data_IF_211273809515
#
_entry.id   IF_211273809515
#
_cell.length_a   1.000
_cell.length_b   1.000
_cell.length_c   1.000
_cell.angle_alpha   90.00
_cell.angle_beta   90.00
_cell.angle_gamma   90.00
#
_symmetry.space_group_name_H-M   'P 1'
#
loop_
_entity.id
_entity.type
_entity.pdbx_description
1 polymer ?
#
# COMPACT_ATOMS: atom_id res chain seq x y z
N UNK A 1 21.19 -12.03 -10.92
CA UNK A 1 21.99 -11.19 -10.35
C UNK A 1 20.28 -9.78 -9.22
N UNK A 2 19.63 -9.51 -10.42
CA UNK A 2 18.36 -8.73 -9.89
C UNK A 2 17.30 -9.25 -8.98
N UNK A 3 17.06 -10.23 -9.46
CA UNK A 3 15.78 -11.34 -8.86
C UNK A 3 16.46 -11.73 -7.21
N UNK A 4 17.80 -12.40 -7.77
CA UNK A 4 18.40 -12.76 -6.42
C UNK A 4 18.51 -11.54 -5.33
N UNK A 5 19.30 -10.24 -5.78
CA UNK A 5 19.34 -8.88 -4.93
C UNK A 5 17.68 -8.80 -4.66
N UNK A 6 16.35 -8.52 -5.11
CA UNK A 6 15.61 -8.39 -4.46
C UNK A 6 14.80 -9.21 -3.71
N UNK A 7 14.78 -10.37 -3.91
CA UNK A 7 14.31 -11.27 -3.24
C UNK A 7 15.13 -11.36 -1.77
N UNK A 8 17.12 -11.35 -2.12
CA UNK A 8 17.47 -11.45 -0.64
C UNK A 8 17.55 -9.81 0.05
N UNK A 9 17.13 -8.73 -0.47
CA UNK A 9 16.81 -7.22 0.57
C UNK A 9 15.21 -7.99 0.98
N UNK A 10 14.04 -8.04 0.44
CA UNK A 10 12.58 -9.00 0.99
C UNK A 10 13.04 -9.24 1.91
N UNK A 11 13.87 -10.61 1.90
CA UNK A 11 13.95 -11.34 3.58
C UNK A 11 15.24 -10.65 4.22
N UNK A 12 15.73 -9.53 4.17
CA UNK A 12 16.11 -9.01 5.29
C UNK A 12 15.18 -8.40 6.34
N UNK A 13 13.69 -7.90 6.28
CA UNK A 13 13.07 -7.47 7.06
C UNK A 13 11.76 -8.38 7.27
N UNK A 14 11.63 -9.22 6.19
CA UNK A 14 10.45 -9.98 6.19
C UNK A 14 10.47 -11.38 6.91
N UNK A 15 9.09 -11.88 7.50
CA UNK A 15 9.80 -13.08 8.46
C UNK A 15 9.71 -14.02 7.65
N UNK A 16 10.55 -15.38 8.13
CA UNK A 16 10.49 -16.55 7.60
C UNK A 16 9.41 -16.86 7.00
N UNK A 17 9.39 -17.86 5.90
CA UNK A 17 8.48 -18.52 5.24
C UNK A 17 7.00 -17.29 4.63
N UNK A 18 7.16 -16.05 4.45
CA UNK A 18 6.05 -15.45 4.02
C UNK A 18 6.73 -15.59 2.39
N UNK A 19 5.30 -16.06 1.78
CA UNK A 19 5.35 -16.50 0.40
C UNK A 19 5.33 -15.32 -0.26
N UNK A 20 6.26 -15.68 -1.54
CA UNK A 20 6.87 -14.72 -2.80
C UNK A 20 6.49 -15.20 -3.67
N UNK A 21 5.70 -14.46 -4.64
CA UNK A 21 4.77 -15.00 -5.87
C UNK A 21 5.92 -14.09 -6.69
N UNK A 22 6.40 -14.75 -7.64
CA UNK A 22 7.74 -14.06 -8.60
C UNK A 22 7.56 -14.35 -10.48
N UNK A 23 6.89 -13.81 -10.79
CA UNK A 23 7.02 -13.66 -12.74
C UNK A 23 8.42 -12.78 -13.07
N UNK A 24 9.57 -13.62 -13.74
CA UNK A 24 10.03 -13.03 -14.26
C UNK A 24 9.86 -12.69 -16.09
N UNK A 25 10.05 -11.99 -16.47
CA UNK A 25 9.77 -11.30 -17.40
C UNK A 25 11.10 -10.68 -18.31
N UNK A 26 11.54 -10.94 -19.97
CA UNK A 26 12.64 -10.58 -20.63
C UNK A 26 13.29 -9.47 -20.02
N UNK A 27 14.54 -8.79 -19.64
CA UNK A 27 15.10 -7.44 -19.78
C UNK A 27 14.49 -6.00 -20.66
N UNK A 28 14.07 -6.62 -21.84
CA UNK A 28 13.33 -5.65 -23.27
C UNK A 28 12.38 -5.59 -22.94
N UNK A 29 11.54 -6.28 -21.66
CA UNK A 29 10.45 -5.52 -20.91
C UNK A 29 10.07 -4.10 -20.17
N UNK A 30 9.54 -3.28 -20.56
CA UNK A 30 9.49 -1.88 -20.03
C UNK A 30 8.75 -2.15 -18.69
N UNK A 31 9.24 -1.49 -17.73
CA UNK A 31 8.22 -1.45 -16.48
C UNK A 31 6.70 -0.85 -16.39
N UNK A 32 6.22 -0.11 -17.38
CA UNK A 32 5.02 0.45 -17.52
C UNK A 32 4.38 -0.97 -18.43
N UNK A 33 5.18 -1.93 -19.06
CA UNK A 33 4.19 -2.98 -19.18
C UNK A 33 4.09 -3.96 -18.60
N UNK A 34 5.32 -4.49 -17.87
CA UNK A 34 5.18 -5.17 -16.54
C UNK A 34 3.53 -5.21 -15.52
N UNK A 35 3.09 -3.77 -15.20
CA UNK A 35 2.34 -3.22 -14.94
C UNK A 35 0.75 -3.29 -15.59
N UNK A 36 0.61 -2.94 -17.23
CA UNK A 36 -0.14 -2.99 -18.04
C UNK A 36 -1.41 -3.91 -17.65
N UNK A 37 -2.90 -3.62 -17.40
CA UNK A 37 -3.61 -4.58 -16.91
C UNK A 37 -4.00 -5.27 -18.72
N UNK A 38 -3.63 -4.86 -19.46
CA UNK A 38 -3.78 -5.12 -20.94
C UNK A 38 -2.55 -6.07 -21.87
N UNK A 39 -1.45 -6.78 -21.03
CA UNK A 39 -0.78 -7.40 -20.68
C UNK A 39 -0.97 -8.27 -19.78
N UNK A 40 -0.13 -9.59 -20.28
CA UNK A 40 -0.28 -10.65 -19.51
C UNK A 40 0.96 -10.65 -18.82
N UNK A 41 1.70 -10.06 -17.95
CA UNK A 41 2.03 -10.38 -17.08
C UNK A 41 1.75 -10.03 -15.53
N UNK A 42 2.10 -8.37 -14.85
CA UNK A 42 1.22 -8.85 -13.61
C UNK A 42 -0.36 -9.53 -13.43
N UNK A 43 -0.77 -8.68 -14.35
CA UNK A 43 -2.30 -9.24 -14.65
C UNK A 43 -2.53 -11.28 -14.58
N UNK A 44 -1.37 -12.12 -15.22
CA UNK A 44 -1.40 -12.91 -15.17
C UNK A 44 -1.01 -13.85 -13.41
N UNK A 45 0.34 -13.21 -13.31
CA UNK A 45 0.61 -12.95 -11.77
C UNK A 45 -1.10 -13.22 -10.36
N UNK A 46 -1.26 -12.05 -10.84
CA UNK A 46 -2.83 -11.54 -10.13
C UNK A 46 -3.81 -12.89 -9.82
N UNK A 47 -4.34 -13.39 -11.36
CA UNK A 47 -5.08 -14.41 -11.30
C UNK A 47 -4.42 -15.57 -11.24
N UNK A 48 -3.03 -15.84 -11.35
CA UNK A 48 -2.80 -17.08 -10.85
C UNK A 48 -2.88 -17.15 -9.27
N UNK A 49 -2.47 -16.47 -8.56
CA UNK A 49 -2.30 -16.38 -7.39
C UNK A 49 -3.97 -16.17 -6.63
N UNK A 50 -4.97 -16.07 -7.22
CA UNK A 50 -6.32 -16.33 -6.87
C UNK A 50 -6.66 -15.40 -5.38
N UNK A 51 -6.05 -14.31 -5.16
CA UNK A 51 -6.46 -13.11 -3.94
C UNK A 51 -5.43 -13.41 -3.25
N UNK A 52 -4.10 -14.02 -3.07
CA UNK A 52 -3.00 -14.50 -2.33
C UNK A 52 -2.36 -13.23 -1.93
N UNK A 53 -1.62 -12.55 -3.34
CA UNK A 53 -1.28 -11.17 -3.28
C UNK A 53 -1.93 -10.03 -2.68
N UNK A 54 -1.48 -9.37 -1.55
CA UNK A 54 -1.61 -7.91 -0.90
C UNK A 54 -0.79 -6.92 -1.65
N UNK A 55 0.39 -7.06 -2.18
CA UNK A 55 1.04 -6.30 -2.95
C UNK A 55 2.00 -6.89 -3.92
N UNK A 56 2.47 -5.66 -5.05
CA UNK A 56 3.61 -6.14 -5.87
C UNK A 56 4.25 -5.53 -5.82
N UNK A 57 5.54 -5.80 -6.00
CA UNK A 57 6.69 -5.35 -6.22
C UNK A 57 7.29 -4.97 -7.90
N UNK A 58 7.99 -4.65 -7.94
CA UNK A 58 8.47 -4.50 -9.59
C UNK A 58 9.78 -3.81 -9.72
N UNK A 59 10.53 -4.88 -10.17
CA UNK A 59 12.48 -5.08 -9.99
C UNK A 59 12.73 -4.69 -11.87
N UNK A 60 13.53 -3.78 -12.04
CA UNK A 60 13.56 -3.72 -13.23
C UNK A 60 15.06 -3.63 -13.53
N UNK A 61 15.37 -4.76 -14.47
CA UNK A 61 16.78 -4.04 -14.80
C UNK A 61 16.78 -3.50 -16.58
N UNK A 62 18.12 -2.92 -16.43
CA UNK A 62 17.90 -2.54 -18.10
C UNK A 62 18.48 -3.37 -19.25
N UNK A 63 17.64 -3.29 -20.00
CA UNK A 63 18.79 -3.92 -21.55
C UNK A 63 19.46 -3.57 -21.54
N UNK A 64 20.83 -4.07 -22.25
CA UNK A 64 21.86 -3.11 -22.97
C UNK A 64 22.08 -2.37 -23.96
N UNK A 65 20.84 -1.99 -24.57
CA UNK A 65 20.60 -1.16 -25.44
C UNK A 65 19.73 -0.15 -24.64
N UNK A 66 19.20 -0.31 -23.62
CA UNK A 66 18.16 0.51 -23.11
C UNK A 66 18.37 1.90 -22.85
N UNK A 67 18.01 3.01 -23.52
CA UNK A 67 18.42 4.07 -23.39
C UNK A 67 17.40 4.91 -22.60
N UNK A 68 17.49 5.22 -21.35
CA UNK A 68 16.52 6.04 -20.53
C UNK A 68 15.90 7.32 -21.26
N UNK A 69 15.04 8.15 -21.10
CA UNK A 69 14.51 8.94 -21.21
C UNK A 69 14.06 10.15 -19.92
N UNK A 70 14.88 10.98 -19.41
CA UNK A 70 14.34 11.86 -18.98
C UNK A 70 13.48 12.70 -18.85
N UNK A 71 12.16 12.38 -17.53
CA UNK A 71 11.59 13.64 -17.77
C UNK A 71 10.79 13.62 -16.25
N UNK A 72 11.29 15.02 -15.55
CA UNK A 72 10.88 15.16 -14.32
C UNK A 72 11.61 14.35 -13.32
N UNK A 73 12.78 14.60 -13.49
CA UNK A 73 14.24 13.77 -12.52
C UNK A 73 14.28 12.22 -12.63
N UNK A 74 13.04 11.43 -13.33
CA UNK A 74 13.14 9.92 -13.51
C UNK A 74 12.94 9.90 -14.88
N UNK A 75 13.05 8.60 -15.00
CA UNK A 75 12.79 8.07 -16.33
C UNK A 75 11.51 8.27 -16.66
N UNK A 76 10.85 8.48 -17.85
CA UNK A 76 9.51 8.64 -18.28
C UNK A 76 8.81 7.40 -18.26
N UNK A 77 9.28 6.34 -18.52
CA UNK A 77 8.55 5.02 -18.56
C UNK A 77 7.93 4.64 -17.08
N UNK A 78 8.87 5.30 -15.46
CA UNK A 78 7.96 5.72 -14.43
C UNK A 78 6.84 5.61 -14.34
N UNK A 79 6.40 7.17 -14.99
CA UNK A 79 5.35 7.62 -15.01
C UNK A 79 4.20 7.45 -15.60
N UNK A 80 4.60 6.82 -17.25
CA UNK A 80 3.32 5.44 -17.72
C UNK A 80 3.34 4.17 -16.73
N UNK A 81 4.47 3.77 -15.98
CA UNK A 81 4.10 2.49 -14.77
C UNK A 81 3.04 3.17 -13.86
N UNK A 82 3.03 3.96 -13.59
CA UNK A 82 2.33 4.56 -11.95
C UNK A 82 1.19 4.73 -12.70
N UNK A 83 0.43 4.86 -14.14
CA UNK A 83 -0.74 5.06 -14.58
C UNK A 83 -1.19 3.97 -14.54
N UNK A 84 -0.59 2.79 -15.66
CA UNK A 84 -0.87 1.62 -15.82
C UNK A 84 -0.63 0.42 -14.43
N UNK A 85 0.14 1.04 -13.01
CA UNK A 85 -0.08 0.15 -12.25
C UNK A 85 -1.29 0.36 -11.28
N UNK A 86 -2.10 2.37 -11.48
CA UNK A 86 -3.11 2.10 -10.35
C UNK A 86 -4.07 1.61 -11.17
N UNK A 87 -4.29 1.51 -12.65
CA UNK A 87 -5.62 0.99 -13.36
C UNK A 87 -5.46 -0.61 -12.94
N UNK A 88 -4.02 -1.28 -12.83
CA UNK A 88 -3.98 -2.41 -12.89
C UNK A 88 -4.73 -3.21 -11.28
N UNK A 89 -4.33 -2.56 -10.55
CA UNK A 89 -4.75 -2.35 -8.87
C UNK A 89 -6.72 -2.05 -8.70
N UNK A 90 -6.82 -1.11 -9.71
CA UNK A 90 -8.51 -0.55 -9.49
C UNK A 90 -9.26 -2.27 -10.28
N UNK A 91 -8.85 -2.67 -11.30
CA UNK A 91 -9.13 -3.86 -11.96
C UNK A 91 -8.68 -5.04 -11.07
N UNK A 92 -8.39 -5.24 -10.32
CA UNK A 92 -8.05 -6.32 -9.46
C UNK A 92 -9.10 -5.94 -8.36
N UNK A 93 -8.90 -5.14 -7.81
CA UNK A 93 -10.43 -4.28 -6.64
C UNK A 93 -11.59 -5.22 -7.22
N UNK A 94 -12.42 -4.28 -8.24
CA UNK A 94 -13.40 -4.63 -8.77
C UNK A 94 -13.92 -5.56 -9.67
N UNK A 95 -12.61 -6.31 -10.35
CA UNK A 95 -12.92 -7.19 -11.56
C UNK A 95 -12.43 -8.64 -10.25
N UNK A 96 -11.64 -8.98 -9.50
CA UNK A 96 -11.19 -9.89 -9.10
C UNK A 96 -12.00 -10.01 -7.58
N UNK A 97 -12.15 -9.12 -7.11
CA UNK A 97 -12.46 -9.11 -5.77
C UNK A 97 -11.15 -9.33 -4.94
N UNK A 98 -9.75 -9.06 -5.66
CA UNK A 98 -8.53 -9.16 -4.88
C UNK A 98 -7.39 -7.60 -4.70
N UNK A 99 -8.42 -6.71 -3.90
CA UNK A 99 -7.92 -5.72 -3.30
C UNK A 99 -6.00 -5.35 -3.30
N UNK A 100 -4.95 -4.60 -4.02
CA UNK A 100 -3.86 -4.42 -4.03
C UNK A 100 -3.43 -3.04 -4.47
N UNK A 101 -2.20 -2.73 -3.88
CA UNK A 101 -1.08 -1.81 -4.37
C UNK A 101 0.20 -2.23 -5.14
N UNK A 102 1.18 -1.23 -5.46
CA UNK A 102 1.77 -1.77 -6.73
C UNK A 102 2.84 -0.97 -6.09
N UNK A 103 4.59 -1.07 -5.90
CA UNK A 103 5.49 -0.91 -5.73
C UNK A 103 6.65 -0.37 -6.49
N UNK A 104 6.78 0.69 -7.13
CA UNK A 104 7.44 1.24 -8.23
C UNK A 104 8.69 1.68 -7.83
N UNK A 105 10.00 1.20 -8.57
CA UNK A 105 11.33 1.98 -8.39
C UNK A 105 11.20 3.41 -9.38
N UNK A 106 11.46 4.36 -8.30
CA UNK A 106 12.07 5.36 -8.99
C UNK A 106 13.29 5.59 -9.70
N UNK A 107 13.32 4.96 -11.22
CA UNK A 107 14.73 4.43 -12.55
C UNK A 107 15.00 6.15 -12.83
N UNK A 108 16.45 5.70 -12.97
CA UNK A 108 17.02 6.85 -13.17
C UNK A 108 16.82 8.48 -12.60
N UNK A 109 16.81 8.05 -10.91
CA UNK A 109 17.10 9.53 -10.80
C UNK A 109 18.33 10.06 -10.49
N UNK A 110 18.15 11.25 -11.07
CA UNK A 110 18.84 12.55 -11.60
C UNK A 110 19.83 13.18 -10.62
N UNK A 111 19.38 12.77 -9.77
CA UNK A 111 19.96 13.61 -8.50
C UNK A 111 19.60 14.69 -7.92
N UNK A 112 18.40 15.53 -8.75
CA UNK A 112 17.91 16.71 -8.42
C UNK A 112 16.32 16.58 -7.70
N UNK A 113 16.34 16.52 -6.80
CA UNK A 113 14.71 16.84 -5.85
C UNK A 113 13.81 17.63 -6.37
N UNK A 114 13.91 18.56 -6.78
CA UNK A 114 13.30 19.91 -7.04
C UNK A 114 12.77 19.69 -8.40
N UNK A 115 13.30 18.89 -9.47
CA UNK A 115 12.82 18.28 -10.71
C UNK A 115 11.66 17.67 -10.56
N UNK A 116 11.61 16.63 -9.71
CA UNK A 116 10.72 15.38 -9.39
C UNK A 116 9.32 16.11 -9.59
N UNK A 117 8.41 15.45 -10.71
CA UNK A 117 7.36 15.47 -10.70
C UNK A 117 6.41 15.29 -9.50
N UNK A 118 5.50 16.01 -8.94
CA UNK A 118 4.46 15.99 -7.53
C UNK A 118 3.48 15.01 -7.55
N UNK A 119 4.05 14.17 -7.07
CA UNK A 119 2.93 12.89 -6.72
C UNK A 119 1.46 13.19 -5.38
N UNK A 120 1.85 13.77 -5.17
CA UNK A 120 0.67 14.45 -4.24
C UNK A 120 -0.05 14.90 -4.77
N UNK A 121 -0.11 15.25 -6.42
CA UNK A 121 -1.04 16.15 -6.94
C UNK A 121 -2.01 15.03 -7.35
N UNK A 122 -1.41 13.73 -7.42
CA UNK A 122 -2.16 13.00 -8.55
C UNK A 122 -3.37 11.95 -7.53
N UNK A 123 -3.99 11.08 -8.42
CA UNK A 123 -4.99 10.29 -7.68
C UNK A 123 -4.31 8.85 -8.09
N UNK A 124 -3.44 8.35 -7.69
CA UNK A 124 -2.80 7.41 -7.58
C UNK A 124 -2.72 6.47 -6.37
N UNK A 125 -3.53 6.52 -5.80
CA UNK A 125 -3.90 5.97 -3.95
C UNK A 125 -3.82 4.42 -4.18
N UNK A 126 -3.28 3.27 -4.69
CA UNK A 126 -2.67 2.33 -4.78
C UNK A 126 -1.54 1.75 -5.66
N UNK A 127 -0.79 3.08 -5.68
CA UNK A 127 0.58 2.85 -6.15
C UNK A 127 1.91 3.63 -5.45
N UNK A 128 3.58 3.27 -4.90
CA UNK A 128 4.62 4.17 -4.28
C UNK A 128 5.36 4.05 -5.06
N UNK A 129 5.87 4.88 -5.14
CA UNK A 129 7.62 4.75 -5.88
C UNK A 129 8.45 5.49 -4.69
N UNK A 130 9.60 4.68 -4.47
CA UNK A 130 10.66 4.60 -4.01
C UNK A 130 11.92 4.73 -4.75
N UNK A 131 12.51 6.04 -3.99
CA UNK A 131 13.67 6.27 -5.01
C UNK A 131 14.75 6.12 -3.95
N UNK A 132 16.06 5.78 -4.37
CA UNK A 132 17.33 5.23 -3.47
C UNK A 132 17.37 3.68 -3.54
N UNK A 133 18.37 3.29 -3.26
CA UNK A 133 19.15 1.87 -3.20
C UNK A 133 20.26 1.83 -2.83
N UNK A 134 20.94 0.60 -2.33
CA UNK A 134 21.51 -0.13 -1.36
C UNK A 134 23.21 -0.23 -2.10
N UNK A 135 23.14 0.05 -3.52
CA UNK A 135 24.42 0.57 -4.43
C UNK A 135 24.02 2.16 -4.63
N UNK A 136 25.28 2.51 -4.19
CA UNK A 136 25.88 3.98 -4.66
C UNK A 136 25.55 3.83 -6.12
N UNK A 137 25.03 5.34 -6.81
CA UNK A 137 24.45 5.36 -8.61
C UNK A 137 24.05 4.25 -9.18
N UNK A 138 23.09 3.67 -8.69
CA UNK A 138 22.47 2.37 -8.92
C UNK A 138 21.00 3.63 -9.63
N UNK A 139 20.33 2.84 -10.97
CA UNK A 139 19.60 2.85 -11.67
C UNK A 139 17.99 2.94 -11.34
N UNK A 140 17.98 1.71 -10.57
CA UNK A 140 16.69 1.45 -9.71
C UNK A 140 16.65 1.80 -8.41
N UNK A 141 15.92 1.20 -7.76
CA UNK A 141 15.37 1.47 -6.29
C UNK A 141 15.36 -0.27 -5.43
N UNK A 142 15.65 0.21 -4.09
CA UNK A 142 15.61 -0.85 -3.35
C UNK A 142 14.47 -1.28 -2.95
N UNK A 143 13.44 -1.74 -3.89
CA UNK A 143 12.13 -2.04 -3.14
C UNK A 143 11.47 -3.19 -2.83
N UNK A 144 12.47 -4.51 -2.70
CA UNK A 144 12.74 -5.56 -2.14
C UNK A 144 13.07 -4.96 -0.28
N UNK A 145 13.58 -3.59 0.03
CA UNK A 145 13.80 -3.56 0.88
C UNK A 145 12.08 -2.94 1.37
N UNK A 146 11.40 -2.40 1.30
CA UNK A 146 10.40 -1.73 1.10
C UNK A 146 9.51 -2.79 1.45
N UNK A 147 9.16 -3.53 0.25
CA UNK A 147 8.27 -4.64 0.42
C UNK A 147 8.66 -5.90 1.78
N UNK A 148 9.77 -5.84 1.97
CA UNK A 148 9.98 -6.76 3.26
C UNK A 148 9.33 -6.38 4.84
N UNK A 149 9.73 -4.92 4.34
CA UNK A 149 9.25 -3.88 5.71
C UNK A 149 8.04 -4.12 5.65
N UNK A 150 7.35 -3.76 4.64
CA UNK A 150 5.72 -3.86 4.69
C UNK A 150 4.89 -5.25 4.81
N UNK A 151 5.76 -6.41 4.60
CA UNK A 151 5.78 -7.44 4.64
C UNK A 151 6.18 -8.02 6.56
N UNK A 152 6.52 -7.19 7.07
CA UNK A 152 6.99 -7.72 8.47
C UNK A 152 6.32 -6.85 9.42
N UNK A 153 5.40 -6.12 9.49
CA UNK A 153 4.69 -5.36 10.27
C UNK A 153 3.18 -5.75 9.92
N UNK A 154 2.47 -5.27 11.16
CA UNK A 154 0.87 -5.55 10.89
C UNK A 154 0.07 -4.63 10.15
N UNK A 155 -1.17 -4.70 9.06
CA UNK A 155 -1.64 -3.13 8.30
C UNK A 155 -1.70 -2.22 8.69
N UNK A 156 -1.97 -2.40 9.63
CA UNK A 156 -1.69 -0.61 10.29
C UNK A 156 -0.68 0.03 10.45
N UNK A 157 0.24 -0.56 10.94
CA UNK A 157 1.51 0.34 11.23
C UNK A 157 2.34 1.12 10.00
N UNK A 158 2.86 1.84 10.15
CA UNK A 158 3.74 2.85 9.32
C UNK A 158 5.09 2.36 9.36
N UNK A 159 5.36 2.21 7.80
CA UNK A 159 6.70 1.58 7.37
C UNK A 159 8.12 2.57 8.20
N UNK A 160 7.85 3.94 8.40
CA UNK A 160 8.38 4.75 8.61
C UNK A 160 8.46 4.79 10.10
N UNK A 161 7.62 3.95 10.86
CA UNK A 161 7.77 4.31 12.35
C UNK A 161 8.75 3.61 12.88
N UNK A 162 9.81 4.55 13.64
CA UNK A 162 10.70 4.70 14.34
C UNK A 162 11.26 3.14 15.15
N UNK A 163 10.37 3.26 16.25
CA UNK A 163 10.14 2.13 16.77
C UNK A 163 10.26 0.65 16.53
N UNK A 164 10.32 0.60 15.08
CA UNK A 164 10.08 -0.58 14.34
C UNK A 164 11.94 -1.09 14.35
N UNK A 165 12.41 -0.09 14.82
CA UNK A 165 13.92 -0.31 14.03
C UNK A 165 14.20 0.17 12.85
N UNK A 166 15.63 0.32 12.21
CA UNK A 166 16.24 0.78 11.14
C UNK A 166 15.93 -0.49 10.19
N UNK A 167 15.88 -0.19 8.99
CA UNK A 167 16.46 -0.99 8.11
C UNK A 167 17.76 -1.40 7.98
N UNK A 168 17.52 -2.91 7.77
CA UNK A 168 18.69 -4.12 7.83
C UNK A 168 19.89 -3.79 7.25
N UNK A 169 20.27 -2.50 6.52
CA UNK A 169 21.56 -2.68 5.60
C UNK A 169 22.40 -1.31 6.12
N UNK A 170 23.52 -2.00 5.72
CA UNK A 170 25.36 -0.96 6.20
C UNK A 170 24.95 0.68 5.40
N UNK A 171 24.32 0.68 4.25
CA UNK A 171 24.56 2.04 3.76
C UNK A 171 23.21 1.80 2.56
N UNK A 172 22.83 3.04 2.56
CA UNK A 172 21.94 3.36 1.60
C UNK A 172 21.97 4.77 0.84
N UNK A 173 21.94 5.10 -0.49
CA UNK A 173 21.72 5.94 -1.07
C UNK A 173 20.59 6.64 -2.09
N UNK A 174 20.46 7.98 -1.96
CA UNK A 174 19.94 8.15 -2.95
C UNK A 174 20.19 9.29 -4.41
N UNK A 175 20.68 8.25 -5.52
CA UNK A 175 21.19 8.92 -6.74
C UNK A 175 22.96 8.35 -6.32
N UNK A 176 23.59 9.21 -6.54
CA UNK A 176 25.41 8.87 -6.41
C UNK A 176 25.49 9.51 -4.75
N UNK A 177 24.89 9.86 -4.00
CA UNK A 177 25.16 10.36 -2.67
C UNK A 177 24.61 9.26 -1.56
N UNK A 178 25.15 9.74 -0.49
CA UNK A 178 24.74 9.08 0.87
C UNK A 178 23.00 9.67 1.04
N UNK A 179 22.28 8.58 1.87
CA UNK A 179 21.04 9.08 2.09
C UNK A 179 20.89 10.22 2.88
N UNK A 180 21.68 10.55 3.66
CA UNK A 180 21.87 11.88 4.66
C UNK A 180 22.05 13.05 4.09
N UNK A 181 22.69 12.66 2.53
CA UNK A 181 23.04 14.33 1.24
C UNK A 181 22.06 13.97 0.28
N UNK A 182 21.27 12.96 0.34
CA UNK A 182 20.38 13.38 -1.04
C UNK A 182 19.12 14.10 -1.29
N UNK A 183 18.83 15.03 -0.29
CA UNK A 183 17.86 15.61 -0.17
C UNK A 183 16.14 14.91 0.52
N UNK A 184 16.15 14.06 1.11
CA UNK A 184 14.74 13.05 1.30
C UNK A 184 14.00 14.11 1.50
N UNK A 185 14.13 14.92 1.94
CA UNK A 185 12.81 15.85 2.65
C UNK A 185 11.83 16.73 1.13
N UNK A 186 12.99 17.09 0.71
CA UNK A 186 11.94 17.40 -0.72
C UNK A 186 11.84 16.51 -1.48
N UNK A 187 12.21 15.23 -1.48
CA UNK A 187 11.90 14.00 -2.15
C UNK A 187 10.50 12.92 -1.73
N UNK A 188 10.42 13.42 -0.10
CA UNK A 188 9.41 12.82 0.42
C UNK A 188 8.41 14.19 0.40
N UNK A 189 8.56 15.06 0.18
CA UNK A 189 7.24 16.28 0.08
C UNK A 189 6.60 16.06 -1.13
N UNK A 190 7.49 15.83 -2.15
CA UNK A 190 6.69 15.21 -3.62
C UNK A 190 5.87 14.14 -3.97
N UNK A 191 5.67 13.37 -2.56
CA UNK A 191 5.13 11.85 -2.49
C UNK A 191 5.76 10.79 -2.58
N UNK A 192 6.99 10.67 -3.00
CA UNK A 192 8.12 9.82 -2.95
C UNK A 192 8.44 9.36 -1.56
N UNK A 193 8.33 7.73 -1.70
CA UNK A 193 9.13 7.30 -0.41
C UNK A 193 10.91 7.30 -1.12
N UNK A 194 11.72 7.43 0.75
CA UNK A 194 13.27 7.48 0.54
C UNK A 194 13.42 6.93 1.47
N UNK A 195 14.80 7.59 1.68
CA UNK A 195 15.28 6.78 3.04
C UNK A 195 16.03 8.46 3.65
N UNK A 196 15.81 7.69 5.12
CA UNK A 196 16.48 9.04 6.14
C UNK A 196 17.03 8.39 7.42
N UNK A 197 18.24 9.38 7.86
CA UNK A 197 18.61 8.93 9.50
C UNK A 197 17.72 10.21 10.23
N UNK A 198 18.10 9.51 11.29
CA UNK A 198 17.81 10.42 12.65
C UNK A 198 18.98 10.78 13.53
N UNK A 199 19.19 12.37 14.26
CA UNK A 199 20.36 12.32 15.05
C UNK A 199 20.11 11.45 16.55
N UNK A 200 20.87 10.86 16.91
CA UNK A 200 20.64 9.72 17.97
C UNK A 200 19.59 8.80 17.59
N UNK A 201 20.25 8.42 16.42
CA UNK A 201 19.56 7.18 16.13
C UNK A 201 20.68 6.28 15.16
N UNK A 202 20.78 5.33 15.17
CA UNK A 202 21.57 4.56 14.49
C UNK A 202 20.49 3.99 13.19
N UNK A 203 20.93 3.88 12.09
CA UNK A 203 20.81 3.15 10.97
C UNK A 203 19.86 4.17 10.19
N UNK A 204 19.42 3.48 9.54
CA UNK A 204 18.50 4.32 8.01
C UNK A 204 16.72 3.96 8.50
N UNK A 205 15.99 4.60 7.90
CA UNK A 205 14.51 4.35 8.24
C UNK A 205 14.03 4.89 6.93
N UNK A 206 12.54 4.31 6.52
CA UNK A 206 11.73 4.90 5.34
C UNK A 206 11.51 6.31 5.69
N UNK A 207 11.01 7.55 4.86
CA UNK A 207 11.44 9.21 5.02
C UNK A 207 9.22 8.86 5.54
N UNK A 208 9.05 8.45 5.03
CA UNK A 208 7.51 8.15 4.90
C UNK A 208 6.75 6.71 4.45
N UNK A 209 5.14 6.55 4.40
CA UNK A 209 4.37 5.87 4.05
C UNK A 209 3.57 5.76 2.59
N UNK A 210 3.85 7.01 2.01
CA UNK A 210 2.71 7.64 1.03
C UNK A 210 2.37 7.24 0.04
N UNK A 211 1.30 7.04 -0.53
CA UNK A 211 0.91 6.74 -2.17
C UNK A 211 1.03 7.70 -3.15
N UNK A 212 0.54 7.50 -4.61
CA UNK A 212 1.04 8.82 -5.25
C UNK A 212 0.17 9.10 -5.63
N UNK A 213 -0.91 9.84 -4.17
CA UNK A 213 -2.15 10.31 -4.41
C UNK A 213 -2.61 11.94 -3.69
N UNK A 214 -3.52 12.40 -3.50
CA UNK A 214 -3.17 13.55 -2.87
C UNK A 214 -3.54 13.37 -1.80
N UNK A 215 -2.63 14.25 -0.41
CA UNK A 215 -3.21 13.89 1.15
C UNK A 215 -4.05 13.90 1.65
N UNK A 216 -5.17 14.67 1.02
CA UNK A 216 -6.61 14.16 1.59
C UNK A 216 -7.51 13.11 1.29
N UNK A 217 -6.83 12.68 0.65
CA UNK A 217 -7.32 11.23 -0.06
C UNK A 217 -7.49 10.24 1.15
N UNK A 218 -8.40 9.34 1.59
CA UNK A 218 -8.60 8.65 2.68
C UNK A 218 -7.72 7.73 2.62
N UNK A 219 -7.44 7.35 1.44
CA UNK A 219 -6.16 5.92 1.00
C UNK A 219 -4.67 6.25 0.76
N UNK A 220 -4.50 8.09 0.97
CA UNK A 220 -3.20 8.40 1.16
C UNK A 220 -1.94 7.71 1.52
N UNK A 221 -1.87 6.70 2.15
CA UNK A 221 -1.03 6.14 3.11
C UNK A 221 -1.03 4.82 3.38
N UNK A 222 -0.02 3.79 3.28
CA UNK A 222 0.24 2.86 2.82
C UNK A 222 -0.83 1.92 3.86
N UNK A 223 -0.59 2.16 4.82
CA UNK A 223 -1.08 1.86 6.23
C UNK A 223 -2.82 1.52 6.54
N UNK A 224 -3.34 2.89 5.61
CA UNK A 224 -4.60 3.18 5.50
C UNK A 224 -4.99 2.26 4.41
N UNK A 225 -4.45 2.46 3.02
CA UNK A 225 -4.91 1.33 1.90
C UNK A 225 -5.04 -0.25 2.65
N UNK A 226 -3.53 -0.51 3.00
CA UNK A 226 -3.92 -2.25 3.69
C UNK A 226 -4.93 -2.67 3.99
N UNK A 227 -5.10 -1.57 5.33
CA UNK A 227 -6.57 -1.29 6.22
C UNK A 227 -7.61 -1.84 5.56
N UNK A 228 -7.92 -1.05 4.62
CA UNK A 228 -9.17 -1.36 4.06
C UNK A 228 -9.19 -2.04 2.86
N UNK A 229 -8.34 -2.93 2.27
CA UNK A 229 -8.30 -3.85 1.41
C UNK A 229 -8.01 -5.25 2.14
N UNK A 230 -7.77 -5.30 3.36
CA UNK A 230 -7.95 -6.50 4.28
C UNK A 230 -9.09 -6.67 4.82
N UNK A 231 -9.49 -5.95 5.27
CA UNK A 231 -11.09 -5.82 5.59
C UNK A 231 -12.24 -6.27 4.57
N UNK A 232 -11.80 -5.40 3.53
CA UNK A 232 -12.54 -5.52 1.83
C UNK A 232 -12.59 -7.44 1.52
N UNK A 233 -11.20 -7.30 1.93
CA UNK A 233 -10.95 -9.40 1.46
C UNK A 233 -11.78 -10.38 2.03
N UNK A 234 -12.10 -9.87 3.87
CA UNK A 234 -12.95 -10.32 4.88
C UNK A 234 -14.21 -10.29 4.66
N UNK A 235 -14.88 -8.96 4.21
CA UNK A 235 -16.18 -8.39 3.97
C UNK A 235 -16.38 -9.16 2.98
N UNK A 236 -15.83 -9.36 1.98
CA UNK A 236 -15.85 -9.94 0.69
C UNK A 236 -16.37 -11.54 1.05
N UNK A 237 -15.39 -12.43 1.56
CA UNK A 237 -14.93 -13.68 1.91
C UNK A 237 -16.67 -13.92 2.18
N UNK A 238 -17.13 -13.22 3.52
CA UNK A 238 -17.88 -13.52 4.35
C UNK A 238 -19.15 -13.55 3.04
N UNK A 239 -19.33 -12.63 2.68
CA UNK A 239 -20.46 -12.09 1.75
C UNK A 239 -20.48 -12.77 0.70
N UNK A 240 -19.75 -13.58 -0.11
CA UNK A 240 -19.91 -14.52 -0.96
C UNK A 240 -20.88 -16.08 -0.78
N UNK A 241 -20.96 -16.22 0.80
CA UNK A 241 -21.57 -17.40 1.00
C UNK A 241 -23.25 -17.07 1.00
N UNK A 242 -23.73 -15.49 1.39
CA UNK A 242 -25.38 -15.39 0.89
C UNK A 242 -25.06 -15.24 -0.96
N UNK A 243 -24.17 -15.54 -1.34
CA UNK A 243 -24.63 -15.35 -3.07
C UNK A 243 -25.44 -16.74 -3.47
N UNK A 244 -26.69 -16.42 -4.05
CA UNK A 244 -27.98 -17.37 -4.80
C UNK A 244 -28.12 -18.11 -3.61
N UNK A 245 -28.62 -17.53 -2.29
CA UNK A 245 -28.98 -18.27 -0.90
C UNK A 245 -30.62 -17.70 -1.43
N UNK A 246 -30.97 -18.72 -0.42
CA UNK A 246 -32.55 -18.45 -0.70
C UNK A 246 -32.98 -17.68 0.75
N UNK A 247 -33.40 -16.32 0.21
CA UNK A 247 -33.90 -15.25 1.23
C UNK A 247 -35.20 -15.12 1.26
N UNK A 248 -36.38 -15.56 2.56
CA UNK A 248 -37.39 -15.04 2.42
C UNK A 248 -37.38 -13.57 2.25
N UNK A 249 -38.87 -12.72 1.69
CA UNK A 249 -38.96 -11.93 1.38
C UNK A 249 -40.06 -11.67 2.20
N UNK A 250 -40.71 -9.80 2.54
CA UNK A 250 -41.60 -9.18 2.75
C UNK A 250 -42.46 -8.90 1.85
N UNK A 251 -43.67 -8.64 1.83
CA UNK A 251 -44.81 -8.07 0.87
C UNK A 251 -44.04 -7.29 -0.37
N UNK A 252 -43.16 -6.67 0.53
CA UNK A 252 -42.59 -5.25 -0.38
C UNK A 252 -40.92 -5.49 -1.20
N UNK A 253 -40.99 -7.27 -1.26
CA UNK A 253 -39.67 -8.02 -1.85
C UNK A 253 -38.66 -7.46 -1.16
N UNK A 254 -38.41 -7.16 0.38
CA UNK A 254 -37.55 -6.82 1.02
C UNK A 254 -36.87 -7.82 2.31
N UNK A 255 -35.78 -8.03 2.15
CA UNK A 255 -35.24 -8.86 3.18
C UNK A 255 -35.77 -8.52 4.34
N UNK A 256 -36.40 -9.05 5.09
CA UNK A 256 -37.10 -9.29 6.62
C UNK A 256 -35.25 -8.74 7.85
N UNK A 257 -35.76 -7.42 8.21
CA UNK A 257 -35.09 -6.91 9.02
C UNK A 257 -34.10 -7.72 9.98
N UNK A 258 -34.51 -8.69 10.57
CA UNK A 258 -33.54 -9.97 11.47
C UNK A 258 -32.50 -10.68 10.79
N UNK A 259 -32.86 -10.84 9.38
CA UNK A 259 -32.04 -11.17 8.38
C UNK A 259 -30.89 -10.50 8.33
N UNK A 260 -31.40 -9.37 7.54
CA UNK A 260 -30.56 -8.17 7.51
C UNK A 260 -29.34 -8.35 8.65
N UNK A 261 -30.15 -8.16 9.76
CA UNK A 261 -29.19 -8.06 11.04
C UNK A 261 -28.09 -9.30 11.12
N UNK A 262 -28.71 -10.05 10.69
CA UNK A 262 -27.54 -11.45 11.01
C UNK A 262 -26.56 -11.43 9.71
N UNK A 263 -26.44 -11.00 8.98
CA UNK A 263 -25.97 -10.89 7.75
C UNK A 263 -24.95 -10.06 7.97
N UNK A 264 -25.31 -8.27 8.13
CA UNK A 264 -24.44 -7.41 9.22
C UNK A 264 -23.91 -7.78 10.43
N UNK A 265 -23.79 -8.57 11.17
CA UNK A 265 -23.47 -9.46 12.15
C UNK A 265 -21.77 -9.96 11.99
N UNK A 266 -22.48 -11.01 10.86
CA UNK A 266 -21.23 -12.16 10.48
C UNK A 266 -20.45 -11.92 9.77
N UNK A 267 -20.71 -10.74 8.93
CA UNK A 267 -19.01 -9.49 8.42
C UNK A 267 -18.88 -8.68 9.43
N UNK A 268 -19.07 -8.33 10.46
CA UNK A 268 -18.98 -7.49 11.48
C UNK A 268 -17.92 -8.23 12.26
N UNK A 269 -18.51 -9.02 12.75
CA UNK A 269 -17.63 -10.23 13.66
C UNK A 269 -16.90 -11.28 12.99
N UNK A 270 -16.93 -11.11 11.97
CA UNK A 270 -15.66 -12.03 10.90
C UNK A 270 -14.35 -10.80 10.51
N UNK A 271 -15.01 -9.22 10.72
CA UNK A 271 -13.45 -8.58 10.39
C UNK A 271 -13.05 -8.13 11.77
N UNK A 272 -13.52 -7.99 12.93
CA UNK A 272 -13.84 -7.64 14.08
C UNK A 272 -12.48 -8.94 14.52
N UNK A 273 -12.96 -10.02 14.30
CA UNK A 273 -12.30 -11.35 14.82
C UNK A 273 -10.74 -11.39 14.37
N UNK A 274 -10.74 -10.90 12.46
CA UNK A 274 -9.49 -11.13 11.77
C UNK A 274 -8.64 -9.96 11.61
N UNK A 275 -9.28 -8.95 12.20
CA UNK A 275 -8.55 -7.68 12.34
C UNK A 275 -8.45 -6.85 13.68
N UNK A 276 -8.49 -8.33 14.59
CA UNK A 276 -8.43 -7.38 16.13
C UNK A 276 -6.65 -6.57 16.57
N UNK A 277 -6.73 -5.81 17.03
CA UNK A 277 -5.81 -4.54 17.10
C UNK A 277 -5.05 -3.93 15.66
N UNK A 278 -6.04 -4.52 14.74
CA UNK A 278 -5.80 -2.87 13.32
C UNK A 278 -6.44 -2.22 13.10
N UNK A 279 -7.32 -2.17 13.88
CA UNK A 279 -8.29 -1.38 13.52
C UNK A 279 -8.34 -0.14 14.76
N UNK A 280 -8.72 1.19 14.91
CA UNK A 280 -8.59 2.70 16.00
C UNK A 280 -9.46 2.65 16.45
N UNK A 281 -9.95 0.94 17.24
CA UNK A 281 -10.66 1.63 18.38
C UNK A 281 -10.83 2.76 18.87
N UNK A 282 -11.55 3.01 20.02
CA UNK A 282 -11.98 4.21 20.98
C UNK A 282 -11.57 3.69 22.19
N UNK A 283 -11.06 3.76 22.84
CA UNK A 283 -10.44 2.57 24.13
C UNK A 283 -11.51 3.53 25.78
N UNK A 284 -12.18 4.52 25.15
CA UNK A 284 -12.80 4.90 25.88
C UNK A 284 -14.49 4.51 25.40
N UNK A 285 -14.65 3.81 24.64
CA UNK A 285 -15.88 3.88 24.06
C UNK A 285 -15.66 1.92 24.44
N UNK A 286 -16.29 0.89 25.14
CA UNK A 286 -16.41 -0.76 24.82
C UNK A 286 -17.57 -1.24 23.96
N UNK A 287 -18.44 -0.26 23.05
CA UNK A 287 -18.81 -0.34 22.81
C UNK A 287 -18.40 0.19 20.74
N UNK A 288 -17.01 0.37 20.84
CA UNK A 288 -16.65 0.44 19.48
C UNK A 288 -16.00 -0.54 19.18
N UNK A 289 -16.04 -0.89 18.08
CA UNK A 289 -15.43 -2.49 17.27
C UNK A 289 -14.28 -1.97 16.19
N UNK A 290 -14.60 -0.45 15.58
CA UNK A 290 -14.35 -0.22 14.73
C UNK A 290 -14.59 -0.41 13.23
N UNK A 291 -15.41 -1.44 13.59
CA UNK A 291 -16.32 -1.76 12.37
C UNK A 291 -17.68 -1.33 12.01
N UNK A 292 -18.11 -1.32 10.82
CA UNK A 292 -19.70 -1.41 10.88
C UNK A 292 -19.87 -1.88 9.48
N UNK A 293 -20.45 -2.90 9.22
CA UNK A 293 -21.55 -3.21 7.78
C UNK A 293 -23.33 -2.76 8.30
N UNK A 294 -23.82 -1.98 7.00
CA UNK A 294 -24.62 -1.45 6.64
C UNK A 294 -25.31 -2.07 5.52
N UNK A 295 -26.26 -2.77 5.74
CA UNK A 295 -27.22 -3.00 5.02
C UNK A 295 -28.88 -2.36 4.49
N UNK A 296 -28.93 -1.79 3.56
CA UNK A 296 -30.54 -1.08 3.96
C UNK A 296 -31.20 -1.96 3.57
N UNK A 297 -32.21 -2.29 4.55
CA UNK A 297 -33.51 -3.22 4.83
C UNK A 297 -34.69 -2.85 3.54
N UNK A 298 -34.44 -1.89 3.20
CA UNK A 298 -35.49 -1.31 2.20
C UNK A 298 -35.52 -1.84 0.71
N UNK A 299 -33.92 -2.35 0.61
CA UNK A 299 -33.77 -2.97 -0.78
C UNK A 299 -34.89 -4.03 -1.25
N UNK A 300 -35.41 -3.78 -2.54
CA UNK A 300 -36.27 -5.02 -3.02
C UNK A 300 -35.25 -5.92 -3.91
N UNK A 301 -35.04 -6.96 -3.63
CA UNK A 301 -34.08 -7.76 -3.92
C UNK A 301 -34.66 -8.73 -4.28
N UNK A 302 -36.18 -9.04 -4.83
CA UNK A 302 -37.33 -9.44 -5.91
C UNK A 302 -36.79 -8.61 -7.07
N UNK A 303 -37.03 -7.34 -7.30
CA UNK A 303 -36.68 -7.15 -8.10
C UNK A 303 -35.58 -6.57 -8.77
N UNK A 304 -34.45 -6.53 -7.89
CA UNK A 304 -33.04 -5.88 -8.47
C UNK A 304 -32.05 -7.34 -8.52
N UNK A 305 -32.30 -8.17 -8.35
CA UNK A 305 -31.81 -9.89 -7.51
C UNK A 305 -29.98 -8.95 -6.81
N UNK A 306 -29.98 -8.00 -6.56
CA UNK A 306 -28.83 -7.23 -5.83
C UNK A 306 -28.86 -7.39 -4.54
N UNK A 307 -28.01 -7.25 -3.21
CA UNK A 307 -27.94 -6.89 -2.00
C UNK A 307 -26.46 -5.97 -2.11
N UNK A 308 -27.09 -4.71 -1.77
CA UNK A 308 -26.08 -3.97 -1.52
C UNK A 308 -25.76 -3.45 0.31
N UNK A 309 -24.26 -3.90 0.51
CA UNK A 309 -23.71 -3.57 1.65
C UNK A 309 -22.75 -2.53 1.82
N UNK A 310 -22.65 -1.70 2.72
CA UNK A 310 -21.87 -0.73 2.90
C UNK A 310 -20.91 -0.94 4.32
N UNK A 311 -19.66 -1.20 3.89
CA UNK A 311 -18.52 -1.29 4.87
C UNK A 311 -17.60 -0.54 5.15
N UNK A 312 -17.69 0.00 6.82
CA UNK A 312 -16.73 1.38 7.20
C UNK A 312 -15.72 0.63 7.85
N UNK A 313 -14.87 0.87 8.33
CA UNK A 313 -13.64 0.70 8.86
C UNK A 313 -13.06 2.01 9.89
N UNK A 314 -12.04 1.48 10.84
CA UNK A 314 -12.00 3.30 11.42
C UNK A 314 -10.30 2.43 11.57
N UNK A 315 -9.40 3.88 10.62
CA UNK A 315 -7.76 3.95 10.75
C UNK A 315 -7.72 4.46 11.95
N UNK A 316 -6.03 3.83 12.15
CA UNK A 316 -5.91 4.59 13.35
C UNK A 316 -4.87 6.03 12.75
N UNK A 317 -4.80 7.01 13.57
CA UNK A 317 -3.86 8.27 13.48
C UNK A 317 -2.63 8.13 13.85
N UNK A 318 -1.73 8.76 12.45
CA UNK A 318 -0.16 8.77 12.87
C UNK A 318 -0.01 10.34 12.89
N UNK A 319 1.07 10.28 14.01
CA UNK A 319 1.70 11.42 14.12
C UNK A 319 3.14 11.29 13.37
N UNK A 320 2.96 12.19 12.42
CA UNK A 320 3.84 12.22 11.43
C UNK A 320 4.82 13.06 11.70
N UNK A 321 4.58 14.65 12.32
CA UNK A 321 5.33 15.73 13.32
C UNK A 321 5.06 16.00 14.66
N UNK A 322 6.12 16.17 15.04
CA UNK A 322 6.30 16.56 16.58
C UNK A 322 6.52 18.07 16.29
N UNK A 323 6.17 18.96 16.78
CA UNK A 323 6.99 20.14 17.58
C UNK A 323 6.86 20.03 19.02
N UNK A 324 8.27 20.78 19.29
CA UNK A 324 8.33 20.52 20.43
C UNK A 324 9.25 21.73 21.05
N UNK A 325 8.28 22.33 22.25
CA UNK A 325 8.52 23.69 22.56
C UNK A 325 9.25 23.58 23.74
N UNK A 326 10.17 24.03 23.75
CA UNK A 326 11.27 24.36 25.24
C UNK A 326 11.02 25.68 26.05
N UNK A 327 10.65 25.31 27.27
CA UNK A 327 10.96 25.88 28.30
C UNK A 327 11.30 25.92 29.86
N UNK A 328 12.16 26.78 30.22
CA UNK A 328 12.01 26.77 31.65
C UNK A 328 11.07 25.88 33.02
N UNK A 329 11.19 25.54 33.50
CA UNK A 329 10.46 25.84 34.57
C UNK A 329 11.07 25.94 35.69
N UNK A 330 10.25 27.44 36.19
CA UNK A 330 10.84 28.45 37.43
C UNK A 330 9.50 27.34 38.15
N UNK A 331 10.50 27.44 39.01
CA UNK A 331 9.96 27.51 40.73
C UNK A 331 9.24 28.51 41.08
N UNK A 332 8.30 28.99 41.44
CA UNK A 332 7.45 30.23 42.56
C UNK A 332 7.90 29.29 43.53
N UNK A 333 8.81 30.10 44.32
CA UNK A 333 8.73 30.12 45.52
C UNK A 333 7.70 30.52 46.41
#
# INVERSE_FOLDING_TARGET
>A
ALIYKTVGDFYKDAPIGTKLWILAAADTVKMSDMVDMTKTYAKNLIIAANGAINFIMVAVKDAVAYAPVITAGLDADVALALTNAQALGVWSAETKFAPLFTILPGRHYGGTASTLTDLSTGENNRVCVLIGDSASASVGAAVGLLAGRIASIPVQRSIARVKTGSIPVNSLFIGAVTAELGDPDIINDKGYITFRTFVGKAGYYFTDDKLATDPTDDYALIPRRRVIDKAYRIGYKTMVNELSNEVPVTDSGSIPAPIVKSIQNAVEVAIETNMNGNLGVDPGNPKDTGVQCFIDASQNIVSSSTLIASLKVKPFGYSKYIDLYLGFKTTTV
#
